data_IF_674501152896
#
_entry.id   IF_674501152896
#
_cell.length_a   1.000
_cell.length_b   1.000
_cell.length_c   1.000
_cell.angle_alpha   90.00
_cell.angle_beta   90.00
_cell.angle_gamma   90.00
#
_symmetry.space_group_name_H-M   'P 1'
#
loop_
_entity.id
_entity.type
_entity.pdbx_description
1 polymer ?
#
# COMPACT_ATOMS: atom_id res chain seq x y z
N UNK A 1 21.69 -14.59 19.65
CA UNK A 1 20.14 -15.08 19.46
C UNK A 1 19.66 -13.95 18.01
N UNK A 2 18.65 -15.14 17.17
CA UNK A 2 18.34 -14.76 15.97
C UNK A 2 17.32 -13.36 15.54
N UNK A 3 17.47 -12.00 15.76
CA UNK A 3 16.58 -11.38 15.89
C UNK A 3 15.93 -11.71 14.53
N UNK A 4 14.42 -12.14 14.72
CA UNK A 4 13.29 -12.22 13.38
C UNK A 4 12.28 -11.03 13.36
N UNK A 5 12.57 -10.49 11.97
CA UNK A 5 12.09 -9.04 12.20
C UNK A 5 10.41 -10.12 12.56
N UNK A 6 9.13 -8.85 13.02
CA UNK A 6 8.58 -8.60 13.15
C UNK A 6 7.63 -8.35 11.91
N UNK A 7 6.92 -9.40 11.23
CA UNK A 7 6.63 -9.02 9.71
C UNK A 7 5.32 -8.73 9.90
N UNK A 8 4.69 -7.47 9.59
CA UNK A 8 3.38 -6.97 8.92
C UNK A 8 3.18 -6.53 7.72
N UNK A 9 2.67 -6.79 6.70
CA UNK A 9 2.38 -6.89 5.36
C UNK A 9 1.46 -5.79 5.28
N UNK A 10 1.42 -4.93 3.98
CA UNK A 10 0.69 -3.35 3.60
C UNK A 10 1.47 -2.39 3.87
N UNK A 11 1.11 -1.25 2.89
CA UNK A 11 1.55 -0.28 3.40
C UNK A 11 1.03 0.34 4.67
N UNK A 12 1.61 1.25 5.16
CA UNK A 12 1.24 2.24 6.96
C UNK A 12 2.22 3.30 6.50
N UNK A 13 1.36 4.16 7.06
CA UNK A 13 1.46 5.51 7.03
C UNK A 13 2.53 5.63 8.26
N UNK A 14 3.54 6.30 7.66
CA UNK A 14 4.92 7.11 8.88
C UNK A 14 4.69 8.41 8.89
N UNK A 15 4.24 9.55 7.70
CA UNK A 15 4.61 10.85 8.57
C UNK A 15 4.29 11.30 6.48
N UNK A 16 4.20 12.73 6.72
CA UNK A 16 4.26 13.32 5.77
C UNK A 16 5.57 14.24 5.10
N UNK A 17 6.04 14.38 4.13
CA UNK A 17 7.17 15.06 3.16
C UNK A 17 6.93 16.46 3.97
N UNK A 18 6.41 17.11 3.27
CA UNK A 18 5.57 18.74 3.47
C UNK A 18 5.35 19.30 4.62
N UNK A 19 4.66 18.12 5.88
CA UNK A 19 4.42 18.44 7.08
C UNK A 19 5.43 17.64 8.12
N UNK A 20 6.92 18.42 8.15
CA UNK A 20 6.96 17.44 8.99
C UNK A 20 6.93 17.56 10.70
N UNK A 21 6.66 16.30 11.76
CA UNK A 21 5.64 16.16 12.59
C UNK A 21 4.37 16.46 12.82
N UNK A 22 3.50 16.11 11.66
CA UNK A 22 2.06 15.98 11.62
C UNK A 22 2.27 14.49 11.95
N UNK A 23 1.35 14.03 13.17
CA UNK A 23 0.80 12.98 14.09
C UNK A 23 -0.04 12.29 13.27
N UNK A 24 -1.06 12.75 12.29
CA UNK A 24 -2.44 12.32 11.94
C UNK A 24 -2.27 12.23 10.09
N UNK A 25 -2.65 10.72 9.63
CA UNK A 25 -2.55 11.33 8.44
C UNK A 25 -3.74 11.70 7.65
N UNK A 26 -3.62 12.29 6.93
CA UNK A 26 -4.81 12.87 5.84
C UNK A 26 -5.51 11.75 5.75
N UNK A 27 -6.58 11.67 5.69
CA UNK A 27 -7.56 10.37 5.74
C UNK A 27 -9.08 10.98 5.15
N UNK A 28 -9.29 10.48 4.05
CA UNK A 28 -10.33 10.62 2.80
C UNK A 28 -11.21 9.61 2.64
N UNK A 29 -12.42 9.92 2.62
CA UNK A 29 -13.71 8.74 2.11
C UNK A 29 -13.21 8.42 0.52
N UNK A 30 -12.96 7.22 -0.01
CA UNK A 30 -13.53 7.11 -1.34
C UNK A 30 -14.77 5.83 -1.46
N UNK A 31 -15.93 6.75 -2.21
CA UNK A 31 -16.62 5.64 -3.18
C UNK A 31 -15.99 4.46 -3.46
N UNK A 32 -16.29 3.54 -3.12
CA UNK A 32 -16.11 2.10 -4.24
C UNK A 32 -17.35 2.23 -5.54
N UNK A 33 -17.00 1.78 -6.49
CA UNK A 33 -18.02 1.44 -7.33
C UNK A 33 -18.07 0.06 -7.75
N UNK A 34 -19.41 -0.23 -8.10
CA UNK A 34 -19.77 -1.86 -8.23
C UNK A 34 -18.95 -2.85 -9.08
N UNK A 35 -17.80 -2.00 -9.76
CA UNK A 35 -17.11 -2.69 -11.03
C UNK A 35 -16.11 -3.71 -10.08
N UNK A 36 -15.67 -3.58 -8.25
CA UNK A 36 -14.71 -3.99 -7.89
C UNK A 36 -15.04 -5.42 -7.55
N UNK A 37 -13.92 -6.56 -8.32
CA UNK A 37 -13.99 -7.52 -8.55
C UNK A 37 -12.81 -8.28 -7.88
N UNK A 38 -12.25 -7.91 -7.06
CA UNK A 38 -11.08 -7.95 -6.43
C UNK A 38 -11.37 -7.71 -4.58
N UNK A 39 -11.05 -8.45 -3.68
CA UNK A 39 -11.00 -8.16 -2.31
C UNK A 39 -9.83 -6.77 -2.02
N UNK A 40 -10.31 -5.95 -1.27
CA UNK A 40 -9.40 -4.93 -0.59
C UNK A 40 -9.04 -4.73 0.36
N UNK A 41 -7.85 -4.21 1.17
CA UNK A 41 -7.64 -4.77 2.68
C UNK A 41 -6.89 -3.75 3.05
N UNK A 42 -6.82 -3.20 4.61
CA UNK A 42 -6.20 -2.48 5.46
C UNK A 42 -4.67 -2.40 4.42
N UNK A 43 -4.20 -1.44 4.32
CA UNK A 43 -2.75 -1.31 3.58
C UNK A 43 -2.34 -1.41 2.51
N UNK A 44 -3.37 -2.44 1.42
CA UNK A 44 -3.33 -2.06 0.11
C UNK A 44 -3.51 -0.55 -0.32
N UNK A 45 -2.09 -0.21 -1.29
CA UNK A 45 -1.71 0.31 -2.30
C UNK A 45 -2.98 0.79 -3.61
N UNK A 46 -4.13 1.23 -3.66
CA UNK A 46 -5.37 1.51 -4.58
C UNK A 46 -4.76 2.31 -5.58
N UNK A 47 -5.48 2.06 -6.44
CA UNK A 47 -5.27 3.29 -7.98
C UNK A 47 -7.11 3.12 -8.26
N UNK A 48 -7.32 4.83 -7.61
CA UNK A 48 -8.74 5.39 -7.98
C UNK A 48 -9.00 5.72 -9.54
N UNK A 49 -9.97 5.15 -10.22
CA UNK A 49 -9.84 5.77 -11.62
C UNK A 49 -11.13 6.97 -11.67
N UNK A 50 -10.78 7.56 -12.75
CA UNK A 50 -11.93 8.75 -13.34
C UNK A 50 -13.72 8.27 -13.12
N UNK A 51 -13.58 7.07 -13.36
CA UNK A 51 -15.15 6.71 -13.38
C UNK A 51 -15.54 5.95 -11.86
N UNK A 52 -14.44 6.54 -11.22
CA UNK A 52 -14.70 6.00 -9.75
C UNK A 52 -14.48 4.44 -9.33
N UNK A 53 -14.06 3.98 -10.40
CA UNK A 53 -13.73 2.62 -10.29
C UNK A 53 -12.67 2.28 -8.93
N UNK A 54 -12.10 1.45 -8.29
CA UNK A 54 -11.37 1.25 -6.99
C UNK A 54 -10.52 -0.30 -7.42
N UNK A 55 -9.23 -0.01 -7.26
CA UNK A 55 -8.38 -1.26 -8.06
C UNK A 55 -7.16 -1.22 -6.77
N UNK A 56 -6.70 -2.46 -5.73
CA UNK A 56 -5.50 -2.81 -5.55
C UNK A 56 -4.58 -2.66 -6.70
N UNK A 57 -3.40 -2.20 -6.16
CA UNK A 57 -2.49 -1.66 -7.40
C UNK A 57 -2.10 -2.98 -7.44
N UNK A 58 -1.55 -3.38 -9.16
CA UNK A 58 -0.95 -4.25 -9.62
C UNK A 58 0.79 -3.81 -9.88
N UNK A 59 1.62 -5.01 -9.97
CA UNK A 59 3.30 -4.56 -10.26
C UNK A 59 3.17 -3.51 -11.47
N UNK A 60 3.93 -2.80 -11.24
CA UNK A 60 4.61 -1.97 -12.92
C UNK A 60 4.43 -2.59 -13.85
N UNK A 61 3.83 -1.63 -14.94
CA UNK A 61 3.75 -2.68 -16.60
C UNK A 61 2.16 -2.98 -16.43
N UNK A 62 1.77 -3.13 -15.27
CA UNK A 62 0.19 -3.96 -14.85
C UNK A 62 -0.90 -2.56 -15.70
N UNK A 63 -2.01 -3.08 -15.57
CA UNK A 63 -3.71 -2.59 -16.08
C UNK A 63 -3.06 -1.30 -14.43
N UNK A 64 -3.53 -1.67 -13.55
CA UNK A 64 -3.72 -0.73 -12.35
C UNK A 64 -2.53 -0.33 -11.75
N UNK A 65 -1.69 0.07 -12.57
CA UNK A 65 0.04 0.05 -11.87
C UNK A 65 0.36 1.62 -10.90
N UNK A 66 -0.84 2.39 -11.38
CA UNK A 66 0.13 4.01 -10.19
C UNK A 66 -0.98 4.07 -9.27
N UNK A 67 -0.32 3.74 -8.19
CA UNK A 67 -1.15 4.06 -6.74
C UNK A 67 -1.39 5.35 -6.72
N UNK A 68 -2.54 5.13 -6.33
CA UNK A 68 -3.41 6.87 -5.84
C UNK A 68 -3.38 7.10 -4.22
N UNK A 69 -3.97 5.90 -3.47
CA UNK A 69 -4.24 6.06 -1.89
C UNK A 69 -3.62 4.43 -1.74
N UNK A 70 -3.90 4.39 -0.05
CA UNK A 70 -3.33 3.73 0.69
C UNK A 70 -4.62 3.13 1.49
N UNK A 71 -5.20 1.78 1.76
CA UNK A 71 -6.47 2.21 2.29
C UNK A 71 -6.33 1.82 3.74
N UNK A 72 -6.48 2.45 4.76
CA UNK A 72 -6.67 2.30 6.14
C UNK A 72 -7.78 1.35 6.33
N UNK A 73 -9.09 1.77 6.42
CA UNK A 73 -10.00 0.32 6.49
C UNK A 73 -11.30 0.65 5.85
N UNK A 74 -12.32 -0.34 6.40
CA UNK A 74 -13.43 -0.06 5.03
C UNK A 74 -14.66 0.63 6.33
N UNK A 75 -14.72 1.68 5.98
CA UNK A 75 -15.98 2.92 6.54
C UNK A 75 -17.41 2.31 6.37
N UNK A 76 -17.71 1.59 5.35
CA UNK A 76 -18.83 1.08 4.93
C UNK A 76 -19.21 -0.09 3.64
N UNK A 77 -19.97 -0.98 4.09
CA UNK A 77 -20.42 -2.09 2.78
C UNK A 77 -21.35 -3.04 2.80
N UNK A 78 -22.16 -3.10 1.84
CA UNK A 78 -23.08 -4.03 2.26
C UNK A 78 -22.88 -5.32 2.47
N UNK A 79 -22.79 -6.48 3.08
CA UNK A 79 -22.82 -7.75 3.40
C UNK A 79 -24.04 -8.46 2.22
N UNK A 80 -23.85 -10.05 2.21
CA UNK A 80 -24.62 -10.82 1.32
C UNK A 80 -25.95 -10.49 1.76
N UNK A 81 -26.69 -10.36 3.20
CA UNK A 81 -27.68 -10.18 3.50
C UNK A 81 -28.23 -9.24 3.30
N UNK A 82 -27.54 -8.15 2.92
CA UNK A 82 -27.92 -6.59 2.69
C UNK A 82 -27.63 -5.37 3.76
N UNK A 83 -26.76 -6.23 4.81
CA UNK A 83 -26.57 -5.17 6.07
C UNK A 83 -25.62 -4.47 5.77
N UNK A 84 -25.38 -3.06 6.57
CA UNK A 84 -24.24 -2.02 6.62
C UNK A 84 -23.23 -3.07 7.35
N UNK A 85 -22.07 -2.76 7.11
CA UNK A 85 -21.05 -3.75 7.69
C UNK A 85 -19.83 -2.48 7.71
N UNK A 86 -18.70 -2.67 8.70
CA UNK A 86 -17.51 -1.96 8.68
C UNK A 86 -16.30 -2.99 9.34
N UNK A 87 -15.14 -3.17 8.60
CA UNK A 87 -14.17 -3.73 8.33
C UNK A 87 -12.66 -3.48 8.05
N UNK A 88 -11.96 -4.60 8.17
CA UNK A 88 -10.64 -3.99 7.46
C UNK A 88 -10.25 -4.94 6.53
N UNK A 89 -11.40 -5.00 5.28
CA UNK A 89 -11.15 -5.10 4.34
C UNK A 89 -12.98 -5.37 3.46
N UNK A 90 -12.74 -5.41 2.25
CA UNK A 90 -13.94 -5.12 1.67
C UNK A 90 -13.74 -6.50 0.91
N UNK A 91 -14.66 -7.20 1.17
CA UNK A 91 -15.07 -8.17 -0.10
C UNK A 91 -14.90 -8.52 -1.32
N UNK A 92 -14.95 -8.87 -2.06
CA UNK A 92 -14.69 -9.04 -3.93
C UNK A 92 -16.38 -9.28 -4.17
N UNK A 93 -16.20 -8.30 -4.98
CA UNK A 93 -18.34 -8.48 -5.92
C UNK A 93 -18.89 -7.63 -4.69
N UNK A 94 -18.64 -7.13 -3.58
CA UNK A 94 -19.45 -6.69 -2.75
C UNK A 94 -20.59 -5.82 -3.55
N UNK A 95 -21.94 -6.04 -3.47
CA UNK A 95 -22.86 -5.58 -4.29
C UNK A 95 -23.43 -3.93 -3.96
N UNK A 96 -23.15 -3.23 -4.68
CA UNK A 96 -23.10 -1.90 -5.25
C UNK A 96 -24.19 -1.89 -5.40
N UNK A 97 -25.03 -1.40 -5.06
CA UNK A 97 -26.72 -0.65 -5.97
C UNK A 97 -26.81 0.99 -5.59
N UNK A 98 -26.97 1.63 -6.64
CA UNK A 98 -27.33 2.90 -6.70
C UNK A 98 -26.29 3.86 -6.95
N UNK A 99 -26.22 5.53 -7.14
CA UNK A 99 -25.15 6.28 -7.65
C UNK A 99 -23.86 6.49 -6.34
N UNK A 100 -22.86 6.28 -7.13
CA UNK A 100 -22.03 6.43 -6.27
C UNK A 100 -21.83 7.62 -5.82
N UNK A 101 -21.59 7.76 -4.10
CA UNK A 101 -22.30 8.83 -3.20
C UNK A 101 -21.40 8.59 -1.82
N UNK A 102 -20.77 9.31 -0.77
CA UNK A 102 -20.62 8.68 0.55
C UNK A 102 -21.64 9.09 1.43
N UNK A 103 -23.05 10.07 0.70
CA UNK A 103 -24.08 9.75 1.89
C UNK A 103 -25.34 8.87 1.32
N UNK A 104 -24.64 7.90 0.11
CA UNK A 104 -25.60 6.92 0.03
C UNK A 104 -25.05 5.59 0.69
N UNK A 105 -25.80 5.23 1.89
CA UNK A 105 -25.62 4.28 2.80
C UNK A 105 -25.43 2.85 2.10
N UNK A 106 -25.83 2.63 0.87
CA UNK A 106 -25.43 1.80 0.15
C UNK A 106 -23.89 1.51 -0.46
N UNK A 107 -23.62 2.62 -0.38
CA UNK A 107 -21.76 2.54 -1.13
C UNK A 107 -21.46 2.12 -0.58
N UNK A 108 -20.01 1.35 -0.77
CA UNK A 108 -19.07 1.15 -0.10
C UNK A 108 -18.19 2.00 0.04
N UNK A 109 -17.39 2.29 1.03
CA UNK A 109 -16.73 3.47 0.89
C UNK A 109 -15.30 3.16 2.04
N UNK A 110 -14.07 3.25 1.62
CA UNK A 110 -13.01 2.92 1.98
C UNK A 110 -12.64 4.38 2.54
N UNK A 111 -11.59 3.82 3.84
CA UNK A 111 -10.93 5.36 4.53
C UNK A 111 -9.95 5.05 3.64
N UNK A 112 -9.21 6.01 3.48
CA UNK A 112 -7.71 6.12 2.49
C UNK A 112 -7.15 7.35 2.73
N UNK A 113 -5.78 6.98 2.89
CA UNK A 113 -4.13 8.34 2.89
C UNK A 113 -4.16 8.54 1.02
N UNK A 114 -4.25 9.60 0.90
CA UNK A 114 -3.50 9.97 -0.65
C UNK A 114 -2.23 10.07 -0.23
N UNK A 115 -1.62 9.02 -1.23
CA UNK A 115 -0.07 8.69 -1.91
C UNK A 115 0.61 10.25 -2.10
N UNK A 116 0.08 10.76 -2.42
CA UNK A 116 0.70 11.84 -2.29
C UNK A 116 1.91 13.05 -1.63
N UNK A 117 2.88 13.08 -1.29
CA UNK A 117 3.85 13.64 -0.24
C UNK A 117 3.62 12.98 0.91
N UNK A 118 3.29 11.70 1.00
CA UNK A 118 3.14 10.83 2.30
C UNK A 118 4.42 9.75 2.18
N UNK A 119 4.22 9.64 3.59
CA UNK A 119 5.76 8.01 3.72
C UNK A 119 5.29 7.55 4.27
N UNK A 120 5.26 6.24 3.25
CA UNK A 120 4.97 4.51 3.94
C UNK A 120 6.08 3.61 4.51
N UNK A 121 5.43 2.84 5.21
CA UNK A 121 6.50 1.89 5.81
C UNK A 121 5.83 0.50 4.98
N UNK A 122 7.03 -0.51 4.19
CA UNK A 122 6.46 -1.11 3.32
C UNK A 122 7.94 -2.45 3.96
N UNK A 123 7.13 -3.56 3.76
CA UNK A 123 8.21 -4.86 3.97
C UNK A 123 8.95 -5.20 2.79
N UNK A 124 10.01 -5.60 2.69
CA UNK A 124 10.85 -6.12 2.37
C UNK A 124 11.32 -7.18 2.20
N UNK A 125 10.89 -8.19 1.52
CA UNK A 125 10.76 -9.47 2.17
C UNK A 125 12.38 -10.15 1.67
N UNK A 126 12.74 -9.94 1.09
CA UNK A 126 14.47 -10.29 0.79
C UNK A 126 15.69 -9.62 1.87
N UNK A 127 16.33 -10.46 2.44
CA UNK A 127 17.13 -9.94 2.85
C UNK A 127 18.51 -9.34 2.28
N UNK A 128 19.18 -8.50 2.51
CA UNK A 128 20.64 -8.17 2.10
C UNK A 128 21.70 -8.39 2.58
N UNK A 129 22.56 -8.58 2.05
CA UNK A 129 23.96 -9.27 2.59
C UNK A 129 25.00 -8.47 3.48
N UNK A 130 24.82 -7.04 3.48
CA UNK A 130 25.34 -6.23 4.67
C UNK A 130 24.13 -4.96 4.84
N UNK A 131 24.25 -4.70 5.61
CA UNK A 131 23.53 -3.09 6.11
C UNK A 131 23.99 -2.53 5.13
N UNK A 132 25.43 -2.21 4.67
CA UNK A 132 25.56 -0.66 3.54
C UNK A 132 25.06 -1.04 2.32
N UNK A 133 24.82 -2.53 1.85
CA UNK A 133 24.03 -2.78 0.77
C UNK A 133 22.76 -2.73 0.62
N UNK A 134 21.88 -2.58 1.67
CA UNK A 134 20.53 -1.96 1.99
C UNK A 134 20.40 -0.52 1.84
N UNK A 135 21.39 0.04 2.59
CA UNK A 135 21.82 1.42 2.56
C UNK A 135 21.97 2.23 0.98
N UNK A 136 22.81 1.30 0.68
CA UNK A 136 22.87 1.78 -1.14
C UNK A 136 21.74 1.77 -1.79
N UNK A 137 21.08 1.14 -1.66
CA UNK A 137 19.24 1.20 -2.62
C UNK A 137 18.36 2.29 -1.81
N UNK A 138 18.88 3.34 -0.98
CA UNK A 138 18.22 4.45 -0.80
C UNK A 138 18.29 5.59 -1.74
N UNK A 139 16.95 5.85 -2.27
CA UNK A 139 17.30 6.61 -3.94
C UNK A 139 16.45 6.11 -4.54
N UNK A 140 16.62 4.82 -4.53
CA UNK A 140 16.15 3.67 -5.86
C UNK A 140 15.14 3.46 -5.80
N UNK A 141 14.27 3.20 -6.88
CA UNK A 141 12.81 2.58 -7.06
C UNK A 141 12.48 0.97 -7.13
N UNK A 142 11.38 0.99 -6.78
CA UNK A 142 11.09 -0.52 -6.73
C UNK A 142 9.60 -0.70 -6.65
N UNK A 143 9.08 -1.94 -7.16
CA UNK A 143 7.72 -2.32 -7.79
C UNK A 143 6.97 -2.69 -6.19
N UNK A 144 5.90 -2.62 -6.09
CA UNK A 144 4.84 -3.33 -5.33
C UNK A 144 4.42 -4.63 -5.71
N UNK A 145 4.79 -5.65 -5.08
CA UNK A 145 4.51 -6.86 -4.96
C UNK A 145 2.58 -6.89 -4.37
N UNK A 146 1.67 -6.97 -5.23
CA UNK A 146 0.21 -6.81 -5.07
C UNK A 146 0.48 -8.74 -4.75
N UNK A 147 0.17 -9.04 -3.59
CA UNK A 147 -0.92 -10.55 -3.19
C UNK A 147 -1.92 -10.04 -2.17
N UNK A 148 -2.93 -11.74 -2.80
CA UNK A 148 -4.05 -11.01 -1.48
C UNK A 148 -3.87 -10.83 -0.30
N UNK A 149 -4.20 -10.17 0.69
CA UNK A 149 -4.64 -9.90 2.00
C UNK A 149 -5.19 -11.04 2.79
N UNK A 150 -5.17 -10.73 3.79
CA UNK A 150 -6.02 -11.94 4.23
C UNK A 150 -7.19 -11.66 5.06
N UNK A 151 -7.80 -13.00 4.47
CA UNK A 151 -9.58 -12.42 5.32
C UNK A 151 -10.04 -12.42 6.51
N UNK A 152 -8.76 -12.82 7.39
CA UNK A 152 -8.89 -13.60 8.78
C UNK A 152 -8.34 -12.21 9.61
N UNK A 153 -7.54 -11.31 9.34
CA UNK A 153 -6.96 -10.19 9.69
C UNK A 153 -7.57 -8.93 8.90
N UNK A 154 -7.84 -9.37 7.84
CA UNK A 154 -7.96 -8.03 6.93
C UNK A 154 -6.54 -7.21 6.44
N UNK A 155 -5.89 -7.22 7.55
CA UNK A 155 -3.85 -6.71 6.61
C UNK A 155 -4.29 -7.16 5.20
N UNK A 156 -3.54 -6.37 4.22
CA UNK A 156 -2.82 -6.53 3.04
C UNK A 156 -1.98 -7.46 2.54
N UNK A 157 -1.89 -8.04 1.61
CA UNK A 157 -0.22 -8.90 1.12
C UNK A 157 0.41 -7.89 0.56
N UNK A 158 0.42 -6.55 0.24
CA UNK A 158 1.26 -6.30 -0.55
C UNK A 158 2.59 -5.95 0.44
N UNK A 159 3.44 -5.90 -0.24
CA UNK A 159 5.21 -5.52 -0.10
C UNK A 159 5.87 -5.10 -1.34
N UNK A 160 7.26 -5.08 -0.71
CA UNK A 160 8.39 -4.51 -2.31
C UNK A 160 8.62 -5.73 -2.64
N UNK A 161 8.59 -5.79 -4.46
CA UNK A 161 8.81 -6.59 -5.12
C UNK A 161 10.60 -6.36 -5.28
N UNK A 162 10.98 -7.89 -4.93
CA UNK A 162 12.35 -8.10 -4.75
C UNK A 162 12.77 -8.92 -6.06
N UNK A 163 12.31 -9.52 -6.65
CA UNK A 163 12.23 -10.35 -7.69
C UNK A 163 13.56 -9.85 -8.57
N UNK A 164 14.15 -10.72 -9.01
CA UNK A 164 15.60 -10.55 -10.00
C UNK A 164 15.59 -10.07 -11.50
N UNK A 165 14.40 -9.40 -11.98
CA UNK A 165 13.54 -9.13 -13.63
C UNK A 165 14.43 -8.41 -13.63
N UNK A 166 14.70 -7.21 -12.79
CA UNK A 166 15.58 -6.35 -13.63
C UNK A 166 14.75 -4.95 -13.78
N UNK A 167 13.33 -5.62 -14.15
CA UNK A 167 12.22 -4.21 -14.67
C UNK A 167 11.73 -4.17 -13.31
N UNK A 168 10.84 -4.25 -12.44
CA UNK A 168 10.43 -4.43 -11.37
C UNK A 168 11.09 -4.21 -9.92
N UNK A 169 12.23 -5.06 -9.88
CA UNK A 169 12.86 -4.93 -8.89
C UNK A 169 13.64 -3.77 -8.54
N UNK A 170 14.39 -3.55 -7.57
CA UNK A 170 15.20 -2.36 -7.25
C UNK A 170 15.98 -1.02 -8.98
N UNK A 171 15.46 -0.44 -9.11
CA UNK A 171 15.82 0.05 -10.19
C UNK A 171 17.10 1.11 -9.97
N UNK A 172 18.08 0.34 -10.93
CA UNK A 172 19.36 0.91 -10.92
C UNK A 172 19.88 2.42 -11.47
N UNK A 173 19.02 2.25 -13.10
CA UNK A 173 19.70 3.42 -14.05
C UNK A 173 18.45 4.28 -14.49
N UNK A 174 16.87 3.58 -14.44
CA UNK A 174 15.75 4.57 -14.92
C UNK A 174 14.51 3.95 -13.52
N UNK A 175 14.15 5.47 -12.94
CA UNK A 175 13.24 5.43 -12.14
C UNK A 175 12.09 5.41 -12.81
N UNK A 176 11.33 4.53 -12.76
CA UNK A 176 10.41 3.84 -13.47
C UNK A 176 9.40 2.64 -12.43
N UNK A 177 10.35 2.48 -11.35
CA UNK A 177 9.21 1.43 -10.21
C UNK A 177 8.18 2.60 -9.69
N UNK A 178 7.16 1.99 -8.97
CA UNK A 178 6.03 2.62 -7.91
C UNK A 178 6.37 3.15 -7.04
N UNK A 179 7.50 2.68 -6.28
CA UNK A 179 7.93 3.06 -5.11
C UNK A 179 9.45 3.78 -4.93
N UNK A 180 9.72 4.88 -4.03
CA UNK A 180 11.23 5.30 -4.03
C UNK A 180 11.63 5.16 -2.32
N UNK A 181 12.45 4.38 -2.24
CA UNK A 181 13.05 3.73 -0.55
C UNK A 181 13.69 5.49 -0.33
N UNK A 182 13.08 5.85 0.46
CA UNK A 182 13.78 7.03 1.17
C UNK A 182 14.56 7.29 2.48
N UNK A 183 14.25 5.49 3.05
CA UNK A 183 14.93 5.81 4.81
C UNK A 183 14.87 4.39 4.40
N UNK A 184 15.76 3.61 5.82
CA UNK A 184 15.66 2.62 6.32
C UNK A 184 15.86 2.71 8.18
N UNK A 185 14.73 2.56 8.54
CA UNK A 185 14.73 2.66 9.88
C UNK A 185 15.34 1.65 10.84
N UNK A 186 16.04 2.06 11.77
CA UNK A 186 16.67 1.14 13.14
C UNK A 186 16.10 0.52 13.68
N UNK A 187 14.78 1.07 13.73
CA UNK A 187 13.62 0.19 14.46
C UNK A 187 12.39 0.37 13.92
N UNK A 188 11.55 -0.80 13.60
CA UNK A 188 10.45 -0.67 12.34
C UNK A 188 9.16 -0.31 13.59
N UNK A 189 8.16 0.15 12.76
CA UNK A 189 6.77 0.38 13.55
C UNK A 189 6.82 -0.60 14.37
N UNK A 190 6.76 -1.51 14.57
CA UNK A 190 6.46 -2.63 15.54
C UNK A 190 7.22 -2.36 17.07
N UNK A 191 8.23 -1.43 16.83
CA UNK A 191 9.40 -0.82 18.36
C UNK A 191 10.45 -2.44 18.13
N UNK A 192 10.72 -3.20 16.93
CA UNK A 192 11.55 -4.20 17.17
C UNK A 192 12.78 -3.53 16.07
N UNK A 193 14.13 -4.10 16.71
CA UNK A 193 15.16 -3.89 15.26
C UNK A 193 14.74 -4.37 14.41
N UNK A 194 15.27 -3.25 13.68
CA UNK A 194 14.87 -3.43 11.83
C UNK A 194 16.25 -3.77 11.32
N UNK A 195 16.27 -5.07 11.06
CA UNK A 195 17.98 -5.73 10.32
C UNK A 195 17.56 -6.24 8.80
N UNK A 196 18.38 -5.39 7.92
CA UNK A 196 17.92 -5.17 6.87
C UNK A 196 18.89 -6.92 6.29
N UNK A 197 19.56 -7.18 7.03
CA UNK A 197 20.26 -8.52 6.78
C UNK A 197 19.62 -9.89 6.76
N UNK A 198 18.35 -9.72 7.49
CA UNK A 198 17.44 -10.68 7.74
C UNK A 198 16.19 -10.33 6.53
N UNK A 199 15.42 -11.48 6.39
CA UNK A 199 14.34 -11.56 5.98
C UNK A 199 13.30 -10.99 6.30
N UNK A 200 12.50 -10.36 5.74
CA UNK A 200 10.94 -9.10 6.23
C UNK A 200 11.41 -7.49 6.66
N UNK A 201 12.47 -7.21 6.34
CA UNK A 201 13.25 -6.10 6.84
C UNK A 201 12.23 -4.52 6.57
N UNK A 202 11.92 -3.52 7.20
CA UNK A 202 10.70 -2.39 6.89
C UNK A 202 11.86 -1.40 6.17
N UNK A 203 11.17 -0.58 5.06
CA UNK A 203 11.97 0.44 4.12
C UNK A 203 10.53 1.52 4.26
N UNK A 204 11.19 3.20 4.41
CA UNK A 204 10.55 4.02 4.11
C UNK A 204 10.04 4.42 2.68
N UNK A 205 8.96 4.26 2.58
CA UNK A 205 9.16 4.77 1.02
C UNK A 205 7.67 5.57 0.70
N UNK A 206 7.92 6.63 -0.15
CA UNK A 206 7.14 7.12 -0.95
C UNK A 206 6.85 6.69 -2.37
N UNK A 207 5.82 7.20 -2.70
CA UNK A 207 5.13 6.60 -4.19
C UNK A 207 5.92 7.55 -5.07
N UNK A 208 6.36 7.02 -6.07
CA UNK A 208 7.50 7.70 -7.30
C UNK A 208 6.48 7.72 -8.08
N UNK A 209 5.75 9.28 -8.60
CA UNK A 209 5.19 8.88 -10.41
C UNK A 209 5.94 8.99 -11.04
N UNK A 210 5.64 8.24 -12.24
CA UNK A 210 6.32 7.39 -13.09
C UNK A 210 5.46 8.40 -14.16
N UNK A 211 6.15 9.59 -14.86
CA UNK A 211 6.42 10.51 -15.85
C UNK A 211 5.01 11.41 -15.85
N UNK A 212 4.70 11.84 -15.25
CA UNK A 212 3.60 13.29 -15.01
C UNK A 212 3.39 14.01 -14.08
N UNK A 213 4.05 14.91 -14.49
CA UNK A 213 3.49 16.20 -13.65
C UNK A 213 1.90 16.14 -13.96
N UNK A 214 1.44 15.92 -12.77
CA UNK A 214 -0.15 16.31 -12.22
C UNK A 214 -0.29 17.83 -12.02
#
# INVERSE_FOLDING_TARGET
MSVTNLYRSGARWVGSLNSPGLNTPPIVEIPVATANTLAIFSGDFIQQLTDGSVYPCTRGGGTYATPTHVVVSVSNYLGADGTPRKGNYLPASTAYTGTMSKDNPNCSLLLCIPVLDQLFALVIPTAESTRTTATAKIGKCIDILATAGSTVTGESGHTAYTGSDGTYGWQTTTVTGQLRLRDIPQVGLAGLQNDPTQANWEGHFTVYEIGGIV
#
